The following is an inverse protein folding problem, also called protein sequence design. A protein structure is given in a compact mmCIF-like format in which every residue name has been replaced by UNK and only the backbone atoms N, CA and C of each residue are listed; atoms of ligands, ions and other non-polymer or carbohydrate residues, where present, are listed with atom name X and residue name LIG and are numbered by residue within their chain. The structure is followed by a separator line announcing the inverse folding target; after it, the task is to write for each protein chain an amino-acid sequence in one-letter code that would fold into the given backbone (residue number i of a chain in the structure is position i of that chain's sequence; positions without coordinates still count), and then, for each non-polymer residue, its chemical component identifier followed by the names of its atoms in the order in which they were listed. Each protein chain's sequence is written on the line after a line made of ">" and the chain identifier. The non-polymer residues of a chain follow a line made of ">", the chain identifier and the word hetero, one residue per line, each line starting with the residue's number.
data_IF_943656906213
#
_entry.id   IF_943656906213
#
_cell.length_a   1.000
_cell.length_b   1.000
_cell.length_c   1.000
_cell.angle_alpha   90.00
_cell.angle_beta   90.00
_cell.angle_gamma   90.00
#
_symmetry.space_group_name_H-M   'P 1'
#
loop_
_entity.id
_entity.type
_entity.pdbx_description
1 polymer ?
#
# COMPACT_ATOMS: atom_id res chain seq x y z
N UNK A 1 8.58 -13.97 -54.79
CA UNK A 1 7.52 -14.58 -53.82
C UNK A 1 7.43 -14.23 -52.10
N UNK A 2 7.24 -13.02 -51.71
CA UNK A 2 7.10 -12.43 -50.69
C UNK A 2 5.84 -11.85 -50.54
N UNK A 3 5.15 -12.37 -48.95
CA UNK A 3 3.94 -12.41 -48.86
C UNK A 3 4.03 -10.95 -47.82
N UNK A 4 3.74 -9.76 -48.09
CA UNK A 4 3.30 -8.56 -47.60
C UNK A 4 2.12 -8.73 -46.70
N UNK A 5 2.35 -8.94 -45.44
CA UNK A 5 0.91 -8.78 -44.12
C UNK A 5 0.74 -7.43 -43.88
N UNK A 6 -0.46 -6.62 -44.76
CA UNK A 6 -1.18 -5.48 -44.26
C UNK A 6 -1.62 -5.49 -42.91
N UNK A 7 -1.07 -4.60 -41.93
CA UNK A 7 -1.54 -4.46 -40.56
C UNK A 7 -2.67 -2.75 -41.06
N UNK A 8 -3.74 -3.50 -40.57
CA UNK A 8 -4.87 -2.25 -40.83
C UNK A 8 -4.49 -1.90 -39.50
N UNK A 9 -4.56 -0.18 -39.63
CA UNK A 9 -4.60 0.54 -38.12
C UNK A 9 -5.67 0.42 -37.96
N UNK A 10 -6.88 0.57 -37.32
CA UNK A 10 -8.03 0.50 -36.84
C UNK A 10 -7.81 1.94 -35.83
N UNK A 11 -8.07 3.37 -36.53
CA UNK A 11 -8.29 4.47 -35.86
C UNK A 11 -9.18 4.43 -34.70
N UNK A 12 -9.31 3.73 -33.22
CA UNK A 12 -10.50 4.44 -32.56
C UNK A 12 -9.96 5.58 -31.98
N UNK A 13 -11.29 6.24 -32.37
CA UNK A 13 -11.52 7.25 -31.47
C UNK A 13 -11.63 6.81 -29.67
N UNK A 14 -10.70 6.89 -29.65
CA UNK A 14 -10.48 6.82 -27.78
C UNK A 14 -10.95 8.08 -27.37
N UNK A 15 -12.16 8.45 -26.72
CA UNK A 15 -12.94 9.25 -25.83
C UNK A 15 -11.98 9.23 -24.63
N UNK A 16 -10.73 9.95 -24.50
CA UNK A 16 -10.08 10.39 -23.38
C UNK A 16 -11.51 11.69 -22.32
N UNK A 17 -12.23 10.40 -21.86
CA UNK A 17 -12.99 10.97 -20.69
C UNK A 17 -11.69 11.48 -19.71
N UNK A 18 -11.21 13.01 -19.93
CA UNK A 18 -10.27 13.44 -19.04
C UNK A 18 -11.39 13.66 -17.94
N UNK A 19 -11.14 12.89 -16.55
CA UNK A 19 -11.84 12.81 -15.26
C UNK A 19 -11.84 14.57 -14.84
N UNK A 20 -12.97 14.93 -15.31
CA UNK A 20 -12.76 16.31 -14.48
C UNK A 20 -12.33 16.22 -12.90
N UNK A 21 -11.27 16.43 -12.51
CA UNK A 21 -11.11 16.67 -11.17
C UNK A 21 -11.99 17.84 -10.71
N UNK A 22 -13.05 18.34 -10.44
CA UNK A 22 -13.83 18.93 -10.08
C UNK A 22 -13.41 19.56 -8.82
N UNK A 23 -12.73 20.59 -9.05
CA UNK A 23 -11.88 21.13 -7.73
C UNK A 23 -13.35 21.83 -6.82
N UNK A 24 -14.07 21.35 -5.91
CA UNK A 24 -14.67 21.84 -4.48
C UNK A 24 -13.42 22.62 -4.29
N UNK A 25 -13.02 23.53 -4.27
CA UNK A 25 -12.45 24.55 -3.55
C UNK A 25 -13.42 24.77 -2.46
N UNK A 26 -12.66 24.08 -1.01
CA UNK A 26 -13.06 24.36 0.21
C UNK A 26 -12.72 26.14 0.30
N UNK A 27 -13.06 27.02 0.12
CA UNK A 27 -13.20 28.29 0.35
C UNK A 27 -13.15 28.67 1.66
N UNK A 28 -11.97 28.95 2.18
CA UNK A 28 -12.25 29.50 3.37
C UNK A 28 -10.58 30.45 3.58
N UNK A 29 -10.42 31.80 3.00
CA UNK A 29 -9.95 32.97 3.31
C UNK A 29 -9.00 32.60 3.94
N UNK A 30 -7.68 31.76 4.52
CA UNK A 30 -6.43 32.17 4.73
C UNK A 30 -5.26 31.53 4.09
N UNK A 31 -4.79 31.97 3.11
CA UNK A 31 -3.62 32.07 2.29
C UNK A 31 -2.53 32.14 3.06
N UNK A 32 -2.52 31.59 4.43
CA UNK A 32 -1.18 31.15 5.13
C UNK A 32 -0.63 30.03 5.13
N UNK A 33 0.77 30.41 4.63
CA UNK A 33 1.52 28.93 4.96
C UNK A 33 1.22 28.01 6.53
N UNK A 34 0.37 27.00 6.23
CA UNK A 34 0.39 26.13 6.91
C UNK A 34 1.84 25.99 8.10
N UNK A 35 1.60 25.93 9.37
CA UNK A 35 2.50 25.57 10.08
C UNK A 35 2.50 24.42 11.15
N UNK A 36 3.49 23.61 11.88
CA UNK A 36 3.62 22.80 12.62
C UNK A 36 4.61 23.06 13.55
N UNK A 37 4.59 23.28 14.85
CA UNK A 37 5.85 23.09 16.20
C UNK A 37 5.98 21.83 15.93
N UNK A 38 7.88 21.76 16.53
CA UNK A 38 8.03 20.30 16.89
C UNK A 38 9.48 20.69 17.45
N UNK A 39 9.59 20.52 19.10
CA UNK A 39 11.21 20.75 19.60
C UNK A 39 11.02 22.38 19.58
N UNK A 40 9.71 23.26 19.81
CA UNK A 40 10.16 24.14 20.10
C UNK A 40 10.84 25.47 19.08
N UNK A 41 10.63 24.67 17.12
CA UNK A 41 10.98 24.86 16.34
C UNK A 41 9.55 25.18 15.39
N UNK A 42 9.03 26.07 14.62
CA UNK A 42 7.96 26.08 13.92
C UNK A 42 8.92 25.93 12.68
N UNK A 43 8.23 25.06 11.98
CA UNK A 43 8.24 24.41 10.47
C UNK A 43 6.82 24.28 9.74
N UNK A 44 7.51 25.74 8.40
CA UNK A 44 6.23 25.46 7.38
C UNK A 44 6.18 24.24 6.46
N UNK A 45 4.69 24.00 6.09
CA UNK A 45 4.31 23.03 5.66
C UNK A 45 4.19 23.09 3.90
N UNK A 46 4.28 22.11 3.48
CA UNK A 46 4.12 22.21 1.97
C UNK A 46 3.31 22.87 1.78
N UNK A 47 3.27 23.54 0.39
CA UNK A 47 4.25 23.88 -0.41
C UNK A 47 5.79 24.81 0.10
N UNK A 48 5.90 24.63 1.09
CA UNK A 48 7.61 25.30 1.73
C UNK A 48 8.30 24.41 1.47
N UNK A 49 9.36 24.28 1.35
CA UNK A 49 10.66 23.42 1.01
C UNK A 49 12.09 23.91 1.69
N UNK A 50 12.85 23.15 1.94
CA UNK A 50 13.92 23.28 3.10
C UNK A 50 15.55 22.70 2.51
N UNK A 51 16.38 23.45 2.40
CA UNK A 51 17.76 22.87 1.74
C UNK A 51 18.26 22.25 2.24
N UNK A 52 17.84 21.77 3.77
CA UNK A 52 18.28 20.56 4.54
C UNK A 52 17.01 19.68 5.45
N UNK A 53 17.44 18.53 5.72
CA UNK A 53 16.36 17.88 6.31
C UNK A 53 15.78 18.65 7.45
N UNK A 54 15.50 19.03 7.37
CA UNK A 54 14.06 19.03 9.19
C UNK A 54 14.45 18.51 10.12
N UNK A 55 14.73 18.86 11.39
CA UNK A 55 15.07 17.80 12.80
C UNK A 55 13.94 17.46 12.89
N UNK A 56 13.01 17.16 12.32
CA UNK A 56 11.71 16.15 13.04
C UNK A 56 11.62 14.77 12.54
N UNK A 57 11.12 14.17 13.30
CA UNK A 57 10.33 12.69 13.21
C UNK A 57 9.36 12.58 12.03
N UNK A 58 9.77 11.38 10.97
CA UNK A 58 8.85 11.01 10.22
C UNK A 58 8.27 9.98 10.48
N UNK A 59 7.00 9.57 10.48
CA UNK A 59 6.06 10.77 10.59
C UNK A 59 6.21 11.09 12.06
N UNK A 60 5.53 12.73 11.97
CA UNK A 60 5.28 13.38 12.81
C UNK A 60 4.08 13.30 13.06
N UNK A 61 3.63 13.27 14.55
CA UNK A 61 1.97 13.82 14.67
C UNK A 61 1.90 14.84 15.64
N UNK A 62 1.55 15.40 15.03
CA UNK A 62 0.99 16.99 15.84
C UNK A 62 0.01 16.52 16.89
N UNK A 63 0.16 17.91 18.10
CA UNK A 63 -0.93 17.60 19.09
C UNK A 63 -3.10 17.77 18.43
N UNK A 64 -2.74 18.64 17.32
CA UNK A 64 -4.44 18.17 16.96
C UNK A 64 -4.43 17.24 15.81
N UNK A 65 -3.92 16.32 15.87
CA UNK A 65 -3.56 14.73 14.84
C UNK A 65 -3.51 15.30 13.64
N UNK A 66 -2.81 16.26 13.29
CA UNK A 66 -2.14 16.36 12.01
C UNK A 66 -0.78 15.48 11.50
N UNK A 67 -0.72 15.15 10.55
CA UNK A 67 0.29 14.28 10.52
C UNK A 67 1.34 14.61 9.13
N UNK A 68 2.59 14.66 9.42
CA UNK A 68 3.16 14.66 8.70
C UNK A 68 4.31 14.08 8.17
N UNK A 69 5.06 13.68 6.81
CA UNK A 69 6.01 12.98 6.16
C UNK A 69 6.56 14.06 5.34
N UNK A 70 8.15 13.50 5.76
CA UNK A 70 9.17 14.28 5.07
C UNK A 70 9.73 13.43 4.06
N UNK A 71 9.74 14.67 3.01
CA UNK A 71 9.84 13.99 2.09
C UNK A 71 11.27 14.39 1.00
N UNK A 72 11.75 14.12 0.51
CA UNK A 72 13.02 14.66 -0.95
C UNK A 72 12.12 14.72 -2.59
N UNK A 73 12.84 15.84 -2.85
CA UNK A 73 12.31 15.97 -4.22
C UNK A 73 13.56 15.55 -4.49
N UNK A 74 13.00 15.54 -5.94
CA UNK A 74 13.85 15.73 -6.71
C UNK A 74 15.36 16.66 -7.29
N UNK A 75 14.88 17.66 -6.88
CA UNK A 75 15.70 18.74 -6.37
C UNK A 75 16.82 18.64 -5.54
N UNK A 76 17.10 17.55 -4.43
CA UNK A 76 17.81 16.91 -3.95
C UNK A 76 17.31 18.26 -2.56
N UNK A 77 15.81 18.72 -2.40
CA UNK A 77 15.52 19.52 -1.28
C UNK A 77 14.33 18.77 -0.17
N UNK A 78 13.80 19.48 0.60
CA UNK A 78 13.28 18.41 1.62
C UNK A 78 11.48 19.21 1.63
N UNK A 79 10.69 18.40 1.59
CA UNK A 79 9.64 19.20 2.25
C UNK A 79 8.75 18.16 3.36
N UNK A 80 7.69 18.97 4.43
CA UNK A 80 6.98 18.79 5.20
C UNK A 80 5.27 18.60 4.48
N UNK A 81 5.33 17.21 4.14
CA UNK A 81 3.96 17.25 3.29
C UNK A 81 2.92 16.45 4.30
N UNK A 82 1.97 17.58 4.76
CA UNK A 82 0.42 16.66 5.38
C UNK A 82 0.09 15.69 5.15
N UNK A 83 -0.20 14.26 5.38
CA UNK A 83 -0.54 13.37 5.18
C UNK A 83 -1.98 12.24 6.22
N UNK A 84 -2.73 13.66 7.02
CA UNK A 84 -2.89 12.94 7.90
C UNK A 84 -4.85 12.04 7.23
N UNK A 85 -4.34 10.82 7.76
CA UNK A 85 -5.55 9.62 7.30
C UNK A 85 -6.68 9.96 8.19
N UNK A 86 -8.41 11.09 8.15
CA UNK A 86 -9.17 11.15 8.84
C UNK A 86 -10.22 9.96 7.88
N UNK A 87 -10.65 9.04 9.46
CA UNK A 87 -11.73 7.90 9.14
C UNK A 87 -12.89 8.69 8.87
N UNK A 88 -13.82 7.85 8.03
CA UNK A 88 -14.82 8.71 7.90
C UNK A 88 -15.09 9.98 6.45
N UNK A 89 -13.66 10.16 6.05
CA UNK A 89 -13.73 11.47 5.17
C UNK A 89 -13.23 10.55 4.11
N UNK A 90 -14.25 10.47 2.94
CA UNK A 90 -13.94 10.50 1.34
C UNK A 90 -12.24 11.13 1.28
N UNK A 91 -11.51 10.43 0.84
CA UNK A 91 -9.99 10.89 0.30
C UNK A 91 -10.29 11.62 -0.84
N UNK A 92 -10.97 11.68 -1.48
CA UNK A 92 -11.72 12.34 -2.79
C UNK A 92 -13.11 12.63 -2.47
N UNK A 93 -13.73 13.23 -3.05
CA UNK A 93 -15.41 13.56 -3.16
C UNK A 93 -16.31 11.84 -3.68
N UNK A 94 -15.74 11.43 -4.70
CA UNK A 94 -15.32 9.76 -5.09
C UNK A 94 -15.80 8.59 -4.33
N UNK A 95 -14.52 9.11 -3.50
CA UNK A 95 -13.91 7.87 -2.61
C UNK A 95 -14.64 7.59 -1.35
N UNK A 96 -14.97 6.56 -1.18
CA UNK A 96 -16.18 5.93 0.10
C UNK A 96 -15.23 6.47 1.26
N UNK A 97 -15.86 6.67 2.35
CA UNK A 97 -15.26 6.62 3.70
C UNK A 97 -14.33 5.89 4.47
N UNK A 98 -13.30 6.19 4.81
CA UNK A 98 -11.98 5.11 5.32
C UNK A 98 -12.56 4.41 6.35
N UNK A 99 -13.73 3.49 6.59
CA UNK A 99 -14.62 2.67 7.35
C UNK A 99 -14.44 1.14 7.15
N UNK A 100 -14.53 0.30 8.19
CA UNK A 100 -14.59 -1.07 8.26
C UNK A 100 -16.10 -1.23 8.17
N UNK A 101 -16.50 -1.85 6.94
CA UNK A 101 -18.21 -2.41 7.18
C UNK A 101 -18.45 -3.26 8.58
N UNK A 102 -19.15 -2.75 9.66
CA UNK A 102 -19.36 -3.40 10.96
C UNK A 102 -20.06 -4.86 10.69
N UNK A 103 -21.24 -4.68 9.49
CA UNK A 103 -21.95 -5.89 9.07
C UNK A 103 -21.24 -6.90 8.40
N UNK A 104 -20.00 -6.86 7.37
CA UNK A 104 -19.80 -7.59 7.20
C UNK A 104 -18.46 -8.33 7.48
N UNK A 105 -17.42 -7.75 8.96
CA UNK A 105 -16.52 -7.94 9.55
C UNK A 105 -16.60 -7.20 11.12
N UNK A 106 -17.38 -7.74 11.52
CA UNK A 106 -17.56 -7.16 13.15
C UNK A 106 -16.31 -7.16 13.93
N UNK A 107 -15.98 -8.46 13.72
CA UNK A 107 -14.16 -8.80 15.02
C UNK A 107 -13.09 -7.60 14.39
N UNK A 108 -13.05 -7.36 12.93
CA UNK A 108 -12.35 -6.37 12.30
C UNK A 108 -12.28 -4.91 12.84
N UNK A 109 -13.46 -4.76 12.75
CA UNK A 109 -14.14 -3.49 12.97
C UNK A 109 -13.47 -2.99 14.50
N UNK A 110 -13.72 -4.33 15.47
CA UNK A 110 -13.54 -4.07 17.19
C UNK A 110 -12.28 -3.98 17.08
N UNK A 111 -11.65 -4.93 17.04
CA UNK A 111 -10.18 -5.55 17.46
C UNK A 111 -9.04 -5.17 15.85
N UNK A 112 -9.31 -5.17 15.23
CA UNK A 112 -8.18 -4.75 14.06
C UNK A 112 -7.89 -5.69 13.62
N UNK A 113 -7.68 -6.86 14.17
CA UNK A 113 -7.70 -8.47 13.51
C UNK A 113 -8.85 -9.14 13.36
N UNK A 114 -9.29 -10.05 11.91
CA UNK A 114 -10.61 -10.97 11.78
C UNK A 114 -10.36 -11.71 12.92
N UNK A 115 -11.68 -12.66 13.20
CA UNK A 115 -12.04 -13.94 14.13
C UNK A 115 -12.19 -14.51 12.63
N UNK A 116 -11.32 -15.98 13.03
CA UNK A 116 -11.28 -16.97 11.50
C UNK A 116 -12.90 -17.54 11.86
N UNK A 117 -13.22 -18.08 12.70
CA UNK A 117 -14.42 -18.34 12.77
C UNK A 117 -15.59 -17.55 12.31
N UNK A 118 -15.45 -16.37 12.29
CA UNK A 118 -15.99 -15.25 11.16
C UNK A 118 -16.17 -15.46 9.97
N UNK A 119 -15.06 -15.41 9.80
CA UNK A 119 -14.15 -15.66 8.11
C UNK A 119 -14.87 -16.96 7.60
N UNK A 120 -14.98 -18.22 8.16
CA UNK A 120 -15.77 -19.21 8.32
C UNK A 120 -17.44 -19.17 7.74
N UNK A 121 -17.40 -18.32 7.83
CA UNK A 121 -19.07 -17.85 8.29
C UNK A 121 -19.46 -16.83 7.32
N UNK A 122 -18.59 -15.90 6.92
CA UNK A 122 -18.69 -15.30 5.68
C UNK A 122 -19.12 -15.96 4.22
N UNK A 123 -20.01 -15.48 3.77
CA UNK A 123 -20.65 -15.89 2.27
C UNK A 123 -20.72 -14.56 1.27
N UNK A 124 -20.50 -14.07 1.75
CA UNK A 124 -20.72 -12.17 1.43
C UNK A 124 -19.91 -11.34 1.54
N UNK A 125 -19.02 -10.85 0.66
CA UNK A 125 -18.49 -9.01 1.71
C UNK A 125 -19.11 -7.83 0.59
N UNK A 126 -19.91 -7.09 0.97
CA UNK A 126 -20.10 -5.57 0.70
C UNK A 126 -21.06 -6.11 -0.69
N UNK A 127 -22.04 -7.02 -0.27
CA UNK A 127 -23.24 -7.56 -0.75
C UNK A 127 -22.77 -8.13 -2.05
N UNK A 128 -21.17 -8.76 -2.40
CA UNK A 128 -20.97 -9.18 -3.54
C UNK A 128 -20.45 -11.07 -2.39
N UNK A 129 -20.96 -12.14 -3.16
CA UNK A 129 -20.37 -13.45 -2.99
C UNK A 129 -19.18 -13.90 -2.74
N UNK A 130 -18.71 -14.35 -1.60
CA UNK A 130 -16.96 -15.17 -1.58
C UNK A 130 -16.81 -15.43 -3.37
N UNK A 131 -17.48 -16.55 -3.61
CA UNK A 131 -17.34 -17.08 -4.88
C UNK A 131 -17.07 -16.25 -6.14
N UNK A 132 -18.22 -15.21 -6.32
CA UNK A 132 -17.94 -14.00 -7.64
C UNK A 132 -16.44 -13.11 -7.17
N UNK A 133 -16.60 -12.99 -5.84
CA UNK A 133 -14.59 -11.77 -5.54
C UNK A 133 -13.56 -13.04 -5.79
N UNK A 134 -13.40 -14.18 -5.25
CA UNK A 134 -12.53 -14.75 -6.37
C UNK A 134 -12.68 -14.63 -7.31
N UNK A 135 -13.93 -15.17 -8.18
CA UNK A 135 -13.66 -15.45 -9.60
C UNK A 135 -12.83 -14.24 -9.87
N UNK A 136 -13.11 -12.94 -9.81
CA UNK A 136 -13.45 -11.57 -10.36
C UNK A 136 -11.80 -11.33 -9.63
N UNK A 137 -11.33 -11.81 -8.74
CA UNK A 137 -9.79 -12.20 -8.05
C UNK A 137 -8.71 -12.46 -9.26
N UNK A 138 -9.55 -13.57 -9.58
CA UNK A 138 -8.30 -14.64 -11.09
C UNK A 138 -7.48 -13.64 -11.98
N UNK A 139 -6.39 -14.35 -12.11
CA UNK A 139 -5.67 -13.94 -13.93
C UNK A 139 -6.60 -13.66 -14.49
N UNK A 140 -6.60 -12.49 -15.40
CA UNK A 140 -7.15 -11.96 -16.98
C UNK A 140 -8.74 -11.62 -16.59
N UNK A 141 -9.28 -11.32 -15.28
CA UNK A 141 -10.72 -11.21 -15.07
C UNK A 141 -10.58 -9.64 -14.90
N UNK A 142 -10.57 -8.71 -13.86
CA UNK A 142 -10.32 -7.68 -13.57
C UNK A 142 -9.21 -6.61 -13.65
N UNK A 143 -8.12 -8.26 -13.37
CA UNK A 143 -6.44 -7.77 -13.65
C UNK A 143 -5.86 -8.97 -14.18
N UNK A 144 -5.05 -8.50 -15.59
CA UNK A 144 -4.56 -9.57 -15.88
C UNK A 144 -3.44 -10.36 -15.08
N UNK A 145 -2.72 -9.96 -14.35
CA UNK A 145 -2.05 -10.42 -13.12
C UNK A 145 -2.88 -11.33 -11.72
N UNK A 146 -4.00 -11.04 -12.41
CA UNK A 146 -5.16 -11.03 -10.48
C UNK A 146 -4.55 -10.40 -9.47
N UNK A 147 -5.79 -10.36 -8.74
CA UNK A 147 -5.37 -10.16 -7.48
C UNK A 147 -5.51 -10.84 -6.34
N UNK A 148 -5.55 -12.53 -6.95
CA UNK A 148 -4.62 -13.41 -6.10
C UNK A 148 -4.08 -14.69 -7.29
N UNK A 149 -3.47 -15.52 -6.54
CA UNK A 149 -3.04 -16.55 -7.47
C UNK A 149 -4.04 -17.64 -7.83
N UNK A 150 -4.19 -17.90 -9.23
CA UNK A 150 -4.84 -18.82 -9.67
C UNK A 150 -5.31 -20.36 -8.48
N UNK A 151 -4.86 -20.68 -7.28
CA UNK A 151 -5.07 -21.09 -6.57
C UNK A 151 -5.27 -21.03 -5.22
N UNK A 152 -5.28 -19.70 -5.08
CA UNK A 152 -5.69 -19.27 -3.99
C UNK A 152 -7.67 -18.68 -3.73
N UNK A 153 -7.94 -18.85 -2.52
CA UNK A 153 -9.32 -17.76 -2.48
C UNK A 153 -9.22 -16.61 -1.56
N UNK A 154 -10.56 -15.55 -1.99
CA UNK A 154 -10.52 -14.59 -1.25
C UNK A 154 -10.19 -15.07 0.37
N UNK A 155 -11.23 -15.62 0.81
CA UNK A 155 -11.09 -15.83 2.39
C UNK A 155 -9.65 -17.00 2.61
N UNK A 156 -9.22 -17.27 1.89
CA UNK A 156 -7.94 -18.63 2.35
C UNK A 156 -6.38 -17.29 2.51
N UNK A 157 -6.55 -15.83 1.45
CA UNK A 157 -5.71 -14.70 1.57
C UNK A 157 -6.16 -13.91 2.95
N UNK A 158 -7.01 -13.53 3.01
CA UNK A 158 -7.56 -12.72 4.26
C UNK A 158 -7.09 -13.96 5.49
N UNK A 159 -7.72 -14.95 5.38
CA UNK A 159 -7.04 -15.91 7.03
C UNK A 159 -5.78 -15.82 6.68
N UNK A 160 -4.94 -15.88 5.74
CA UNK A 160 -3.39 -16.02 6.02
C UNK A 160 -2.52 -15.01 6.31
N UNK A 161 -3.01 -13.60 5.70
CA UNK A 161 -2.29 -12.49 5.67
C UNK A 161 -2.91 -11.70 7.23
N UNK A 162 -4.29 -12.48 8.17
CA UNK A 162 -4.57 -12.60 9.33
C UNK A 162 -3.57 -13.12 10.48
N UNK A 163 -3.49 -14.00 10.08
CA UNK A 163 -2.39 -14.80 10.60
C UNK A 163 -1.26 -14.36 10.66
N UNK A 164 -0.82 -13.77 9.64
CA UNK A 164 0.84 -13.06 9.78
C UNK A 164 0.42 -11.57 10.44
N UNK A 165 -0.42 -10.71 10.33
CA UNK A 165 -0.24 -9.32 11.34
C UNK A 165 -0.88 -9.87 12.66
N UNK A 166 -1.54 -10.75 13.02
CA UNK A 166 -1.50 -10.92 14.36
C UNK A 166 -0.50 -11.52 15.01
N UNK A 167 0.34 -12.53 14.06
CA UNK A 167 1.73 -12.77 14.62
C UNK A 167 2.66 -11.88 14.77
N UNK A 168 2.71 -10.91 13.84
CA UNK A 168 3.51 -9.68 14.33
C UNK A 168 3.38 -8.63 15.46
N UNK A 169 2.00 -9.05 16.12
CA UNK A 169 1.44 -8.00 17.01
C UNK A 169 0.89 -6.60 16.13
N UNK A 170 0.68 -6.67 15.22
CA UNK A 170 -0.18 -5.67 14.36
C UNK A 170 -1.92 -5.18 14.40
N UNK A 171 -2.60 -4.82 13.82
CA UNK A 171 -3.54 -4.69 13.17
C UNK A 171 -3.44 -4.35 12.05
N UNK A 172 -4.73 -4.88 11.08
CA UNK A 172 -5.00 -4.25 9.82
C UNK A 172 -4.70 -2.76 9.51
N UNK A 173 -5.02 -1.94 10.10
CA UNK A 173 -5.29 -0.43 10.45
C UNK A 173 -3.70 -0.15 10.56
N UNK A 174 -3.10 -0.51 11.16
CA UNK A 174 -1.69 0.03 11.94
C UNK A 174 -0.79 -0.54 10.30
N UNK A 175 -0.89 -1.59 9.66
CA UNK A 175 -0.10 -1.98 8.38
C UNK A 175 -0.59 -0.89 7.58
N UNK A 176 -1.70 -0.66 7.32
CA UNK A 176 -2.71 0.08 5.90
C UNK A 176 -1.35 1.72 6.05
N UNK A 177 -1.95 1.77 7.53
CA UNK A 177 -1.13 3.46 7.62
C UNK A 177 0.01 4.10 6.56
N UNK A 178 1.03 3.79 6.95
CA UNK A 178 1.97 4.29 6.18
C UNK A 178 1.42 4.18 4.42
N UNK A 179 0.71 3.26 3.89
CA UNK A 179 0.54 3.16 2.16
C UNK A 179 -0.33 4.35 2.19
N UNK A 180 -1.59 4.35 2.89
CA UNK A 180 -2.39 5.64 3.15
C UNK A 180 -1.91 6.90 3.78
N UNK A 181 -0.72 7.30 4.14
CA UNK A 181 0.25 7.99 4.12
C UNK A 181 1.68 8.71 2.69
N UNK A 182 1.66 7.34 2.43
CA UNK A 182 2.12 7.29 0.81
C UNK A 182 1.59 7.79 -0.16
N UNK A 183 0.41 7.49 -0.33
CA UNK A 183 -0.99 7.81 -1.21
C UNK A 183 -1.47 9.21 -0.93
N UNK A 184 -1.84 9.16 0.33
CA UNK A 184 -1.74 11.34 0.49
C UNK A 184 -0.73 12.35 0.17
N UNK A 185 0.46 11.59 0.37
CA UNK A 185 1.78 12.25 -0.02
C UNK A 185 2.15 12.44 -1.30
N UNK A 186 1.54 11.29 -2.22
CA UNK A 186 1.83 11.95 -3.55
C UNK A 186 0.51 12.15 -4.35
N UNK A 187 -0.68 12.09 -3.72
CA UNK A 187 -1.76 13.22 -3.77
C UNK A 187 -1.27 14.32 -4.56
N UNK A 188 -0.34 15.20 -2.90
CA UNK A 188 -0.36 16.39 -2.34
C UNK A 188 0.84 16.77 -3.36
N UNK A 189 1.48 15.92 -3.62
CA UNK A 189 2.76 16.60 -4.72
C UNK A 189 2.43 16.78 -5.57
N UNK A 190 1.60 15.84 -6.64
CA UNK A 190 1.07 15.55 -7.48
C UNK A 190 -0.16 16.69 -8.54
N UNK A 191 -1.12 17.23 -7.18
CA UNK A 191 -2.27 18.05 -7.19
C UNK A 191 -1.28 19.34 -7.82
N UNK A 192 0.07 19.55 -7.77
CA UNK A 192 1.28 21.00 -8.01
C UNK A 192 1.73 20.80 -8.73
N UNK A 193 2.30 19.61 -9.14
CA UNK A 193 3.18 19.29 -10.35
C UNK A 193 3.17 18.64 -11.63
N UNK A 194 1.46 17.64 -11.81
CA UNK A 194 1.14 17.17 -12.70
C UNK A 194 2.54 15.95 -13.43
N UNK A 195 3.01 15.82 -12.69
CA UNK A 195 4.61 15.06 -13.15
C UNK A 195 4.70 13.73 -12.27
N UNK A 196 4.95 12.90 -13.10
CA UNK A 196 5.52 11.17 -12.35
C UNK A 196 6.94 11.59 -12.20
N UNK A 197 7.13 11.09 -10.57
CA UNK A 197 7.92 11.28 -9.79
C UNK A 197 8.45 10.21 -8.93
N UNK A 198 10.30 9.82 -9.19
CA UNK A 198 10.89 9.43 -8.24
C UNK A 198 10.50 10.05 -6.79
N UNK A 199 9.99 9.90 -5.58
CA UNK A 199 10.43 10.07 -4.53
C UNK A 199 10.91 9.39 -3.51
N UNK A 200 11.93 10.27 -1.92
CA UNK A 200 12.85 9.58 -1.40
C UNK A 200 11.63 10.50 0.00
N UNK A 201 11.30 9.34 0.91
CA UNK A 201 10.81 9.14 2.15
C UNK A 201 11.07 8.94 3.24
N UNK A 202 10.85 9.77 3.99
CA UNK A 202 11.72 8.76 5.35
C UNK A 202 10.31 8.52 6.18
N UNK A 203 10.63 7.23 6.98
CA UNK A 203 9.33 6.87 8.06
C UNK A 203 10.18 5.65 8.75
N UNK A 204 9.63 5.87 10.07
CA UNK A 204 10.54 5.41 11.53
C UNK A 204 11.75 5.80 11.26
N UNK A 205 12.77 6.64 10.62
CA UNK A 205 13.86 6.72 10.51
C UNK A 205 14.25 6.00 9.19
N UNK A 206 13.68 4.69 8.89
CA UNK A 206 13.81 4.41 7.25
C UNK A 206 13.97 5.71 6.14
N UNK A 207 15.09 5.22 5.08
CA UNK A 207 14.57 6.37 3.97
C UNK A 207 14.14 4.97 3.08
N UNK A 208 13.01 5.57 2.26
CA UNK A 208 12.11 5.23 1.27
C UNK A 208 12.60 5.26 -0.16
N UNK A 209 12.44 4.77 -0.87
CA UNK A 209 12.56 4.81 -2.65
C UNK A 209 11.10 4.60 -2.87
N UNK A 210 10.43 5.58 -3.31
CA UNK A 210 9.03 5.91 -4.16
C UNK A 210 9.26 6.24 -5.51
N UNK A 211 8.12 4.98 -6.54
CA UNK A 211 9.00 5.36 -7.78
C UNK A 211 7.03 4.95 -8.22
N UNK A 212 6.48 6.12 -8.85
CA UNK A 212 4.80 6.46 -8.97
C UNK A 212 4.72 6.13 -10.65
N UNK A 213 3.67 5.30 -11.05
CA UNK A 213 3.58 5.05 -12.79
C UNK A 213 1.91 4.96 -12.61
N UNK A 214 1.37 6.09 -13.56
CA UNK A 214 0.23 6.41 -13.97
C UNK A 214 -0.20 5.18 -15.02
N UNK A 215 -1.15 4.23 -14.81
CA UNK A 215 -2.03 3.14 -15.81
C UNK A 215 -2.63 4.24 -16.66
N UNK A 216 -2.94 3.78 -18.14
CA UNK A 216 -4.16 4.61 -19.48
C UNK A 216 -5.01 4.27 -18.87
N UNK A 217 -5.47 2.91 -18.29
CA UNK A 217 -6.79 2.32 -17.48
C UNK A 217 -6.68 2.40 -16.40
N UNK A 218 -8.12 2.38 -15.88
CA UNK A 218 -8.59 2.13 -14.36
C UNK A 218 -8.70 0.53 -14.40
N UNK A 219 -8.27 0.35 -12.84
CA UNK A 219 -8.42 -1.04 -12.27
C UNK A 219 -9.20 -0.84 -11.48
N UNK A 220 -10.81 -1.40 -11.62
CA UNK A 220 -12.08 -1.65 -11.04
C UNK A 220 -11.97 -2.42 -9.49
N UNK A 221 -12.29 -2.63 -8.38
CA UNK A 221 -12.50 -3.19 -7.33
C UNK A 221 -13.26 -4.30 -7.41
N UNK A 222 -12.51 -5.44 -6.91
CA UNK A 222 -13.64 -6.77 -6.85
C UNK A 222 -14.40 -6.97 -5.37
N UNK A 223 -14.33 -5.48 -4.77
CA UNK A 223 -15.71 -5.61 -3.67
C UNK A 223 -16.79 -4.95 -3.59
N UNK A 224 -17.06 -4.46 -5.16
CA UNK A 224 -17.95 -3.33 -5.33
C UNK A 224 -18.30 -1.82 -4.59
N UNK A 225 -16.93 -1.33 -3.84
CA UNK A 225 -16.87 -0.71 -3.10
C UNK A 225 -16.45 0.89 -3.90
N UNK A 226 -17.08 0.86 -5.29
CA UNK A 226 -16.65 2.16 -6.16
C UNK A 226 -15.52 2.22 -5.96
N UNK A 227 -14.16 1.93 -5.55
CA UNK A 227 -12.82 2.29 -5.93
C UNK A 227 -12.32 1.66 -7.07
N UNK A 228 -11.72 2.56 -7.53
CA UNK A 228 -11.29 2.96 -8.93
C UNK A 228 -9.48 3.08 -8.19
N UNK A 229 -8.69 2.00 -9.36
CA UNK A 229 -7.29 2.60 -9.01
C UNK A 229 -6.61 2.93 -10.32
N UNK A 230 -5.73 4.26 -10.26
CA UNK A 230 -5.14 4.59 -11.37
C UNK A 230 -3.41 5.02 -11.63
N UNK A 231 -2.97 4.57 -10.50
CA UNK A 231 -2.04 4.09 -10.25
C UNK A 231 -1.00 2.98 -9.67
N UNK A 232 0.32 2.97 -9.83
CA UNK A 232 1.12 1.88 -9.34
C UNK A 232 2.31 2.35 -8.73
N UNK A 233 2.37 1.98 -7.39
CA UNK A 233 3.71 2.78 -6.60
C UNK A 233 4.18 1.58 -6.29
N UNK A 234 6.10 1.58 -6.76
CA UNK A 234 7.09 1.12 -6.80
C UNK A 234 7.60 1.07 -5.60
N UNK A 235 7.63 0.90 -4.08
CA UNK A 235 8.23 1.12 -2.84
C UNK A 235 9.97 0.11 -2.42
N UNK A 236 10.68 0.59 -2.36
CA UNK A 236 11.78 0.13 -2.34
C UNK A 236 12.32 0.82 -1.08
N UNK A 237 13.14 -0.02 -0.19
CA UNK A 237 13.92 0.06 0.79
C UNK A 237 15.73 -1.10 0.90
N UNK A 238 16.70 -0.35 0.53
CA UNK A 238 17.62 -0.86 0.85
C UNK A 238 18.11 -1.60 2.63
N UNK A 239 18.89 -2.40 2.59
CA UNK A 239 19.13 -3.02 3.89
C UNK A 239 20.04 -2.35 4.65
N UNK A 240 20.12 -1.94 5.78
CA UNK A 240 21.39 -1.43 6.62
C UNK A 240 22.61 -3.03 6.80
N UNK A 241 23.52 -2.29 6.73
CA UNK A 241 24.51 -3.42 6.91
C UNK A 241 24.46 -4.00 8.52
N UNK A 242 23.75 -3.56 9.16
CA UNK A 242 23.46 -5.19 10.21
C UNK A 242 22.36 -5.87 9.98
N UNK A 243 21.61 -5.23 9.61
CA UNK A 243 20.32 -5.91 8.67
C UNK A 243 20.56 -7.05 7.78
N UNK A 244 21.37 -6.75 7.05
CA UNK A 244 21.96 -7.49 5.61
C UNK A 244 23.42 -8.09 6.68
N UNK A 245 23.53 -8.28 7.39
CA UNK A 245 24.78 -9.23 8.54
C UNK A 245 23.84 -10.24 9.29
N UNK A 246 22.50 -9.58 9.86
CA UNK A 246 21.44 -10.30 10.15
C UNK A 246 21.07 -11.67 9.52
N UNK A 247 20.40 -11.41 8.09
CA UNK A 247 19.86 -12.16 7.49
C UNK A 247 20.94 -12.76 6.74
N UNK A 248 22.42 -12.39 6.22
CA UNK A 248 23.17 -13.23 5.93
C UNK A 248 23.59 -14.50 6.71
N UNK A 249 23.39 -14.77 8.65
CA UNK A 249 23.65 -15.52 9.39
C UNK A 249 22.23 -16.54 9.62
N UNK A 250 21.32 -15.70 9.95
CA UNK A 250 20.27 -16.13 9.70
C UNK A 250 19.34 -17.00 8.94
N UNK A 251 19.53 -16.97 7.52
CA UNK A 251 19.35 -17.76 6.30
C UNK A 251 20.52 -18.22 5.94
N UNK A 252 22.05 -18.41 6.10
CA UNK A 252 22.88 -19.14 5.56
C UNK A 252 22.62 -20.58 5.02
N UNK A 253 21.60 -21.10 5.51
CA UNK A 253 21.02 -22.43 4.72
C UNK A 253 20.37 -22.16 3.56
N UNK A 254 20.07 -21.09 3.03
CA UNK A 254 19.09 -21.30 1.83
C UNK A 254 20.24 -21.21 0.68
N UNK A 255 19.92 -21.74 -0.26
CA UNK A 255 20.56 -21.94 -1.56
C UNK A 255 20.06 -20.31 -2.24
N UNK A 256 21.73 -19.92 -3.14
CA UNK A 256 21.72 -18.84 -3.68
C UNK A 256 20.64 -18.10 -4.20
N UNK A 257 19.38 -18.87 -4.74
CA UNK A 257 18.13 -18.19 -5.36
C UNK A 257 17.40 -18.37 -4.30
N UNK A 258 16.72 -19.12 -3.71
CA UNK A 258 15.94 -18.55 -2.38
C UNK A 258 16.28 -17.49 -1.65
N UNK A 259 17.94 -17.30 -1.31
CA UNK A 259 18.31 -16.00 -0.77
C UNK A 259 18.25 -14.68 -1.81
N UNK A 260 18.13 -15.08 -3.09
CA UNK A 260 17.75 -13.86 -4.05
C UNK A 260 16.40 -13.47 -3.63
N UNK A 261 15.77 -13.73 -3.78
CA UNK A 261 14.43 -14.33 -3.50
C UNK A 261 13.56 -13.55 -2.23
N UNK A 262 14.03 -14.22 -1.47
CA UNK A 262 14.30 -13.43 -0.18
C UNK A 262 14.56 -12.09 0.19
N UNK A 263 15.28 -11.24 -0.50
CA UNK A 263 16.40 -10.33 -0.05
C UNK A 263 15.33 -9.57 -1.09
N UNK A 264 15.14 -9.99 -2.38
CA UNK A 264 14.29 -9.46 -2.79
C UNK A 264 13.05 -8.63 -2.80
N UNK A 265 11.74 -10.01 -2.41
CA UNK A 265 10.81 -9.34 -1.32
C UNK A 265 11.23 -8.39 -0.27
N UNK A 266 11.93 -8.76 0.40
CA UNK A 266 11.64 -7.93 1.55
C UNK A 266 12.22 -6.01 1.79
N UNK A 267 13.20 -6.36 0.37
CA UNK A 267 13.67 -4.70 0.14
C UNK A 267 13.09 -4.13 -0.65
N UNK A 268 11.55 -5.25 -1.76
CA UNK A 268 10.59 -4.17 -2.72
C UNK A 268 9.35 -4.68 -2.46
N UNK A 269 8.51 -3.72 -2.81
CA UNK A 269 6.96 -4.28 -3.21
C UNK A 269 6.88 -3.20 -4.68
N UNK A 270 5.25 -3.83 -4.89
CA UNK A 270 4.65 -2.77 -5.77
C UNK A 270 3.23 -3.06 -5.72
N UNK A 271 2.69 -1.82 -5.34
CA UNK A 271 1.04 -1.53 -4.83
C UNK A 271 0.62 -0.86 -5.86
N UNK A 272 -1.02 -0.78 -5.77
CA UNK A 272 -1.92 -0.30 -6.74
C UNK A 272 -2.42 0.98 -5.38
N UNK A 273 -3.13 1.52 -5.69
CA UNK A 273 -3.68 3.01 -4.58
C UNK A 273 -4.63 2.89 -4.27
N UNK A 274 -5.59 1.49 -4.68
CA UNK A 274 -6.50 1.07 -3.71
C UNK A 274 -6.12 0.09 -2.84
N UNK A 275 -5.00 -0.80 -2.92
CA UNK A 275 -4.42 -1.97 -1.63
C UNK A 275 -4.37 -1.36 -0.32
N UNK A 276 -3.71 -0.11 0.18
CA UNK A 276 -4.43 0.60 1.32
C UNK A 276 -5.68 0.44 1.63
N UNK A 277 -7.05 0.75 0.68
CA UNK A 277 -8.29 0.31 1.47
C UNK A 277 -8.50 -0.82 1.58
N UNK A 278 -7.89 -2.12 0.80
CA UNK A 278 -8.38 -3.35 0.62
C UNK A 278 -7.62 -3.73 2.29
N UNK A 279 -6.65 -2.95 2.62
CA UNK A 279 -5.70 -3.90 3.60
C UNK A 279 -6.72 -3.54 5.05
N UNK A 280 -6.99 -1.91 4.84
CA UNK A 280 -7.47 -1.09 6.15
C UNK A 280 -9.49 -1.74 6.26
N UNK A 281 -9.94 -1.96 4.80
CA UNK A 281 -11.49 -2.43 5.20
C UNK A 281 -11.72 -3.50 5.31
N UNK A 282 -10.83 -4.53 4.84
CA UNK A 282 -11.58 -5.95 4.44
C UNK A 282 -9.95 -7.08 4.99
N UNK A 283 -8.98 -6.45 5.06
CA UNK A 283 -7.57 -6.90 5.95
C UNK A 283 -6.69 -8.20 4.39
N UNK A 284 -7.39 -7.75 3.53
CA UNK A 284 -6.66 -8.42 2.33
C UNK A 284 -5.41 -7.47 1.12
N UNK A 285 -4.27 -8.07 1.02
CA UNK A 285 -2.81 -7.94 0.75
C UNK A 285 -2.55 -8.32 -1.00
N UNK A 286 -3.74 -8.27 -1.50
CA UNK A 286 -3.07 -9.38 -3.06
C UNK A 286 -2.92 -10.74 -2.49
N UNK A 287 -3.66 -11.98 -3.16
CA UNK A 287 -2.70 -12.99 -3.10
C UNK A 287 -1.22 -12.96 -3.61
N UNK A 288 -0.67 -14.35 -3.72
CA UNK A 288 0.84 -14.42 -4.02
C UNK A 288 0.99 -14.11 -5.40
N UNK A 289 0.76 -12.56 -6.29
CA UNK A 289 0.67 -12.41 -7.43
C UNK A 289 2.16 -11.54 -7.59
N UNK A 290 2.62 -11.18 -8.15
CA UNK A 290 3.27 -9.63 -8.54
C UNK A 290 2.79 -8.16 -8.09
N UNK A 291 2.13 -8.50 -7.69
CA UNK A 291 1.55 -7.04 -6.87
C UNK A 291 0.90 -7.41 -5.19
N UNK A 292 1.44 -8.68 -4.78
CA UNK A 292 0.96 -8.76 -3.84
C UNK A 292 2.25 -7.63 -2.41
N UNK A 293 1.27 -7.21 -1.82
CA UNK A 293 1.67 -6.03 -0.96
C UNK A 293 1.69 -6.98 0.83
N UNK A 294 2.73 -7.56 0.69
CA UNK A 294 2.59 -8.40 2.05
C UNK A 294 3.14 -8.04 3.14
N UNK A 295 1.96 -7.83 4.25
CA UNK A 295 2.13 -7.52 5.66
C UNK A 295 3.89 -7.75 6.39
N UNK A 296 4.54 -8.32 6.08
CA UNK A 296 5.73 -8.79 6.42
C UNK A 296 6.87 -7.57 5.80
N UNK A 297 6.46 -7.23 4.78
CA UNK A 297 7.29 -6.57 4.17
C UNK A 297 6.90 -5.27 4.18
N UNK A 298 5.30 -5.13 4.20
CA UNK A 298 5.54 -3.15 4.49
C UNK A 298 5.85 -3.28 6.09
N UNK A 299 5.92 -4.03 7.43
CA UNK A 299 6.17 -3.90 8.56
C UNK A 299 7.82 -3.75 8.52
N UNK A 300 8.59 -4.29 7.64
CA UNK A 300 10.06 -4.26 7.51
C UNK A 300 10.37 -2.95 6.59
N UNK A 301 9.78 -2.70 5.44
CA UNK A 301 10.34 -1.58 4.91
C UNK A 301 9.49 -0.08 5.83
N UNK A 302 8.53 0.07 6.37
CA UNK A 302 8.25 1.25 6.67
C UNK A 302 8.73 1.10 8.32
N UNK A 303 9.11 0.40 8.82
CA UNK A 303 9.88 0.34 10.32
C UNK A 303 8.95 -0.15 11.44
N UNK A 304 7.94 -0.83 11.02
CA UNK A 304 7.37 -0.57 12.13
C UNK A 304 7.56 -1.98 13.07
N UNK A 305 8.71 -2.91 12.51
CA UNK A 305 9.03 -3.99 12.96
C UNK A 305 10.44 -3.95 12.43
N UNK A 306 11.46 -4.20 13.21
CA UNK A 306 12.86 -4.83 13.23
C UNK A 306 12.97 -6.02 11.91
N UNK A 307 14.22 -6.38 11.12
CA UNK A 307 14.05 -8.01 10.23
C UNK A 307 14.44 -8.70 11.89
N UNK A 308 15.21 -8.50 13.46
CA UNK A 308 15.32 -9.34 14.36
C UNK A 308 13.94 -9.73 14.79
N UNK A 309 12.68 -8.52 14.97
CA UNK A 309 11.31 -9.13 15.53
C UNK A 309 10.53 -10.04 14.87
N UNK A 310 10.53 -9.31 13.32
CA UNK A 310 9.96 -10.26 12.35
C UNK A 310 10.49 -11.72 12.08
N UNK A 311 11.94 -12.05 12.56
CA UNK A 311 12.46 -13.13 12.74
C UNK A 311 12.02 -14.16 13.69
N UNK A 312 12.30 -12.77 15.18
CA UNK A 312 11.84 -13.58 15.71
C UNK A 312 10.32 -14.53 16.06
N UNK A 313 9.01 -14.40 15.71
CA UNK A 313 8.12 -14.78 15.06
C UNK A 313 8.36 -16.01 13.91
N UNK A 314 8.65 -15.85 12.78
CA UNK A 314 8.80 -16.58 12.07
C UNK A 314 10.16 -17.74 11.77
N UNK A 315 11.40 -17.19 13.12
CA UNK A 315 12.31 -18.46 13.06
C UNK A 315 12.70 -19.50 11.85
N UNK A 316 13.27 -18.26 11.28
CA UNK A 316 13.86 -19.21 10.00
C UNK A 316 12.97 -19.57 8.74
N UNK A 317 11.75 -19.32 8.99
CA UNK A 317 10.83 -19.14 7.69
C UNK A 317 10.53 -18.64 6.89
N UNK A 318 10.76 -17.16 7.03
CA UNK A 318 10.54 -15.71 6.19
C UNK A 318 10.63 -15.80 4.88
N UNK A 319 11.64 -16.56 4.00
CA UNK A 319 11.38 -16.86 2.58
C UNK A 319 10.00 -17.94 2.43
N UNK A 320 9.79 -18.71 3.11
CA UNK A 320 8.66 -19.41 3.05
C UNK A 320 7.49 -19.06 3.16
N UNK A 321 7.55 -17.97 4.10
CA UNK A 321 6.33 -17.18 4.53
C UNK A 321 5.81 -16.12 3.31
N UNK A 322 7.07 -15.74 2.55
CA UNK A 322 6.90 -14.83 1.33
C UNK A 322 6.41 -15.14 0.31
N UNK A 323 6.93 -16.36 0.07
CA UNK A 323 6.38 -17.15 -1.58
C UNK A 323 5.47 -18.76 -1.38
N UNK A 324 4.67 -18.61 -0.11
CA UNK A 324 4.16 -20.01 -0.15
C UNK A 324 2.63 -19.55 -0.28
N UNK A 325 2.25 -19.71 -1.06
CA UNK A 325 0.62 -19.58 -1.33
C UNK A 325 -0.26 -19.85 -0.26
N UNK A 326 -1.62 -19.00 -0.08
CA UNK A 326 -2.35 -19.49 0.73
C UNK A 326 -3.34 -20.16 -0.36
N UNK A 327 -3.61 -21.51 -0.12
CA UNK A 327 -4.32 -22.31 -0.16
C UNK A 327 -5.49 -22.74 0.36
N UNK A 328 -6.63 -22.90 0.27
CA UNK A 328 -7.84 -23.72 0.92
C UNK A 328 -7.20 -25.06 1.29
N UNK A 329 -7.42 -25.49 2.58
CA UNK A 329 -6.95 -26.74 3.27
C UNK A 329 -8.39 -27.49 2.89
N UNK A 330 -7.53 -28.80 2.08
CA UNK A 330 -8.59 -29.30 1.73
C UNK A 330 -9.44 -30.50 2.48
N UNK A 331 -10.31 -29.80 2.55
CA UNK A 331 -11.19 -30.41 3.73
C UNK A 331 -11.84 -32.06 2.90
#
# INVERSE_FOLDING_TARGET
>A
MGNMIKLIFVAGAGFLAACPVTQQAVSNGQTGVKQISCGGKTYALYPAIFKERPDIPSPYRAEDGLEVLTARTEQNDYALVPVTITPGIALCPWEAPLEIDQEDFSALARTGVHSEAELELTRSITGRSVAEITELGRPGRLSSSGFMAEDEDILSVIKGDNRLVAKLGLTHAEVARPLLHVCNLIRALYLETGARHTNIVFYAGKRLTLQVEFSRGGQKSIFQDSLDGAWTIKIRRDFEEKEQAFLNRAYARLDPAQRETLVERLTEMLTGEMQPFYIYRYGFYEGHTAWRTDPVVIAFLFGLKSIEEIEAVFAGQLHRVLTQHFVCDSQ
#
